data_IF_648867176650
#
_entry.id   IF_648867176650
#
_cell.length_a   1.000
_cell.length_b   1.000
_cell.length_c   1.000
_cell.angle_alpha   90.00
_cell.angle_beta   90.00
_cell.angle_gamma   90.00
#
_symmetry.space_group_name_H-M   'P 1'
#
loop_
_entity.id
_entity.type
_entity.pdbx_description
1 polymer ?
#
# COMPACT_ATOMS: atom_id res chain seq x y z
N UNK A 1 6.53 90.59 -39.79
CA UNK A 1 5.26 90.01 -40.48
C UNK A 1 5.46 88.47 -40.23
N UNK A 2 4.61 88.43 -39.28
CA UNK A 2 4.43 86.92 -38.50
C UNK A 2 3.82 85.89 -39.25
N UNK A 3 3.66 84.80 -39.27
CA UNK A 3 2.72 84.12 -40.38
C UNK A 3 2.01 83.19 -39.65
N UNK A 4 0.78 82.96 -40.22
CA UNK A 4 -0.38 82.47 -38.97
C UNK A 4 0.09 81.42 -39.21
N UNK A 5 -0.69 80.59 -37.59
CA UNK A 5 -0.43 79.65 -37.43
C UNK A 5 -1.33 78.40 -37.65
N UNK A 6 -0.55 77.37 -37.89
CA UNK A 6 -1.46 76.00 -38.32
C UNK A 6 -2.46 74.84 -37.56
N UNK A 7 -3.65 75.58 -37.36
CA UNK A 7 -4.31 74.67 -36.50
C UNK A 7 -4.40 72.87 -37.04
N UNK A 8 -3.67 72.04 -36.67
CA UNK A 8 -4.45 70.66 -36.65
C UNK A 8 -6.08 69.99 -36.31
N UNK A 9 -6.52 69.41 -36.81
CA UNK A 9 -7.64 68.63 -36.73
C UNK A 9 -7.63 68.04 -35.55
N UNK A 10 -8.27 67.96 -34.35
CA UNK A 10 -7.63 66.55 -33.63
C UNK A 10 -9.19 65.66 -33.71
N UNK A 11 -8.84 64.60 -34.61
CA UNK A 11 -9.95 63.36 -34.70
C UNK A 11 -9.91 62.64 -33.58
N UNK A 12 -10.78 62.97 -32.93
CA UNK A 12 -11.43 62.04 -31.82
C UNK A 12 -12.20 60.74 -32.23
N UNK A 13 -11.20 59.74 -32.27
CA UNK A 13 -11.88 58.52 -32.98
C UNK A 13 -12.43 57.80 -31.52
N UNK A 14 -13.86 57.94 -31.43
CA UNK A 14 -14.42 57.02 -30.77
C UNK A 14 -14.53 55.79 -30.86
N UNK A 15 -13.29 55.11 -29.39
CA UNK A 15 -13.02 53.54 -29.53
C UNK A 15 -14.75 52.84 -29.06
N UNK A 16 -14.91 52.05 -30.22
CA UNK A 16 -16.21 51.27 -29.72
C UNK A 16 -15.55 50.22 -28.78
N UNK A 17 -15.76 49.92 -27.36
CA UNK A 17 -15.38 49.07 -26.44
C UNK A 17 -16.53 47.54 -26.64
N UNK A 18 -15.94 46.87 -27.18
CA UNK A 18 -16.48 45.70 -27.11
C UNK A 18 -15.98 45.08 -25.82
N UNK A 19 -17.25 44.85 -24.90
CA UNK A 19 -17.30 44.04 -24.00
C UNK A 19 -17.30 42.58 -24.42
N UNK A 20 -15.97 42.36 -24.21
CA UNK A 20 -15.50 40.79 -24.18
C UNK A 20 -16.23 40.54 -22.92
N UNK A 21 -17.14 39.50 -23.24
CA UNK A 21 -17.71 38.91 -21.95
C UNK A 21 -16.76 37.75 -21.87
N UNK A 22 -16.14 37.60 -20.35
CA UNK A 22 -15.19 36.61 -20.06
C UNK A 22 -16.41 35.98 -19.72
N UNK A 23 -15.93 34.56 -21.08
CA UNK A 23 -16.80 33.34 -20.57
C UNK A 23 -15.58 32.74 -19.56
N UNK A 24 -16.45 32.64 -18.64
CA UNK A 24 -15.98 31.66 -17.64
C UNK A 24 -15.98 30.43 -18.11
N UNK A 25 -14.78 30.03 -18.88
CA UNK A 25 -14.34 28.56 -19.07
C UNK A 25 -14.84 27.72 -17.42
N UNK A 26 -15.91 27.11 -17.91
CA UNK A 26 -16.08 26.07 -16.39
C UNK A 26 -14.86 25.47 -16.54
N UNK A 27 -13.80 25.34 -15.34
CA UNK A 27 -12.98 24.96 -14.84
C UNK A 27 -13.46 23.11 -14.68
N UNK A 28 -12.40 22.31 -15.48
CA UNK A 28 -13.26 20.75 -15.43
C UNK A 28 -13.63 20.81 -13.94
N UNK A 29 -14.58 20.57 -13.46
CA UNK A 29 -15.18 20.33 -12.38
C UNK A 29 -14.39 19.26 -11.40
N UNK A 30 -13.75 19.48 -10.59
CA UNK A 30 -12.72 19.00 -9.91
C UNK A 30 -13.23 17.43 -9.66
N UNK A 31 -13.15 16.30 -10.10
CA UNK A 31 -13.99 15.10 -9.86
C UNK A 31 -14.22 14.87 -8.43
N UNK A 32 -14.93 14.08 -7.69
CA UNK A 32 -15.23 14.13 -6.30
C UNK A 32 -14.38 13.49 -5.55
N UNK A 33 -13.81 14.13 -4.67
CA UNK A 33 -12.45 13.04 -3.64
C UNK A 33 -13.02 11.61 -3.21
N UNK A 34 -12.58 10.79 -3.52
CA UNK A 34 -13.12 9.37 -3.02
C UNK A 34 -11.44 9.01 -2.18
N UNK A 35 -12.23 7.76 -1.05
CA UNK A 35 -11.23 7.82 0.17
C UNK A 35 -11.13 6.23 0.21
N UNK A 36 -9.73 5.80 0.32
CA UNK A 36 -9.27 4.23 0.79
C UNK A 36 -8.97 4.59 2.08
N UNK A 37 -9.30 3.94 2.72
CA UNK A 37 -8.94 3.37 4.38
C UNK A 37 -8.06 2.37 4.79
N UNK A 38 -6.65 1.81 5.03
CA UNK A 38 -6.16 0.99 5.09
C UNK A 38 -5.78 0.73 6.78
N UNK A 39 -5.82 -0.52 7.57
CA UNK A 39 -5.68 -0.76 8.42
C UNK A 39 -4.29 -1.39 8.60
N UNK A 40 -3.28 -1.00 8.41
CA UNK A 40 -2.04 -1.49 8.83
C UNK A 40 -1.89 -2.72 10.35
N UNK A 41 -1.22 -3.42 10.17
CA UNK A 41 -1.02 -4.70 10.80
C UNK A 41 0.41 -5.09 11.05
N UNK A 42 0.85 -4.65 11.73
CA UNK A 42 2.29 -5.02 12.22
C UNK A 42 2.67 -7.11 12.82
N UNK A 43 3.02 -7.44 12.17
CA UNK A 43 3.12 -9.23 12.56
C UNK A 43 4.35 -9.20 13.23
N UNK A 44 4.27 -10.23 14.70
CA UNK A 44 5.44 -10.25 15.35
C UNK A 44 5.33 -11.34 15.55
N UNK A 45 6.40 -12.00 16.21
CA UNK A 45 6.46 -13.00 16.76
C UNK A 45 5.84 -13.28 18.20
N UNK A 46 5.41 -14.69 18.66
CA UNK A 46 4.79 -14.96 19.51
C UNK A 46 4.82 -13.86 20.99
N UNK A 47 5.82 -13.46 20.96
CA UNK A 47 6.17 -13.07 21.98
C UNK A 47 6.34 -11.51 21.92
N UNK A 48 6.27 -10.62 20.66
CA UNK A 48 5.78 -9.62 20.24
C UNK A 48 7.34 -9.07 20.78
N UNK A 49 8.30 -9.52 20.64
CA UNK A 49 9.72 -9.25 20.82
C UNK A 49 10.68 -8.83 19.25
N UNK A 50 10.31 -9.62 17.90
CA UNK A 50 10.56 -9.54 16.64
C UNK A 50 9.41 -9.28 16.24
N UNK A 51 9.58 -7.93 15.06
CA UNK A 51 8.54 -7.37 14.71
C UNK A 51 8.92 -7.18 13.44
N UNK A 52 7.97 -7.21 12.06
CA UNK A 52 8.40 -6.33 10.70
C UNK A 52 8.11 -5.40 11.22
N UNK A 53 8.51 -4.60 10.02
CA UNK A 53 8.70 -3.46 9.59
C UNK A 53 7.71 -2.20 9.31
N UNK A 54 6.77 -1.04 9.56
CA UNK A 54 5.58 -0.51 9.15
C UNK A 54 6.41 0.35 8.15
N UNK A 55 6.42 0.04 6.80
CA UNK A 55 6.92 0.84 5.65
C UNK A 55 5.63 1.17 5.16
N UNK A 56 4.87 1.78 5.64
CA UNK A 56 3.83 2.28 5.03
C UNK A 56 3.48 3.19 3.68
N UNK A 57 4.92 3.88 3.39
CA UNK A 57 5.69 4.99 2.30
C UNK A 57 3.94 5.66 2.00
N UNK A 58 3.14 6.28 3.49
CA UNK A 58 2.25 6.89 3.28
C UNK A 58 1.96 8.37 2.17
N UNK A 59 3.42 9.16 2.17
CA UNK A 59 3.42 10.57 1.24
C UNK A 59 3.46 10.14 -0.39
N UNK A 60 4.57 8.34 -0.54
CA UNK A 60 4.30 7.96 -1.85
C UNK A 60 2.57 7.42 -2.38
N UNK A 61 2.54 6.86 -1.66
CA UNK A 61 0.94 6.20 -2.04
C UNK A 61 -0.25 7.55 -2.00
N UNK A 62 -0.03 8.05 -0.82
CA UNK A 62 -0.79 9.24 -1.33
C UNK A 62 -0.85 10.17 -2.33
N UNK A 63 0.56 10.43 -2.84
CA UNK A 63 0.48 11.12 -4.10
C UNK A 63 0.48 10.20 -5.13
N UNK A 64 1.03 8.86 -5.77
CA UNK A 64 0.36 8.26 -6.75
C UNK A 64 -1.13 8.17 -6.69
N UNK A 65 -2.08 8.37 -6.02
CA UNK A 65 -3.58 7.92 -5.67
C UNK A 65 -4.18 8.83 -5.62
N UNK A 66 -3.69 10.34 -5.31
CA UNK A 66 -3.78 11.65 -5.83
C UNK A 66 -4.21 11.85 -7.61
N UNK A 67 -3.60 10.80 -8.63
CA UNK A 67 -3.97 11.33 -9.81
C UNK A 67 -5.47 10.26 -10.19
N UNK A 68 -5.91 9.66 -9.12
CA UNK A 68 -7.26 9.10 -8.92
C UNK A 68 -8.27 9.99 -8.34
N UNK A 69 -8.13 10.89 -7.64
CA UNK A 69 -8.65 11.93 -6.88
C UNK A 69 -8.68 10.95 -5.58
N UNK A 70 -8.24 9.94 -5.14
CA UNK A 70 -8.67 9.14 -4.43
C UNK A 70 -7.42 9.23 -3.10
N UNK A 71 -8.09 9.71 -1.99
CA UNK A 71 -7.30 9.97 -0.32
C UNK A 71 -7.34 8.39 0.09
N UNK A 72 -5.74 7.97 0.47
CA UNK A 72 -5.08 7.16 1.15
C UNK A 72 -5.41 7.63 2.50
N UNK A 73 -6.06 6.81 3.57
CA UNK A 73 -5.73 7.26 5.36
C UNK A 73 -5.34 5.99 5.67
N UNK A 74 -4.56 5.91 6.62
CA UNK A 74 -3.83 4.91 7.19
C UNK A 74 -4.38 4.87 8.33
N UNK A 75 -4.84 4.13 8.98
CA UNK A 75 -4.98 4.12 10.48
C UNK A 75 -4.29 3.89 11.66
N UNK A 76 -4.22 3.97 12.80
CA UNK A 76 -3.43 3.43 13.59
C UNK A 76 -3.42 1.76 13.40
N UNK A 77 -2.12 1.23 13.24
CA UNK A 77 -1.68 0.27 13.32
C UNK A 77 -2.21 -0.77 14.47
N UNK A 78 -2.46 -1.80 13.82
CA UNK A 78 -2.71 -2.92 15.20
C UNK A 78 -1.34 -3.96 15.12
N UNK A 79 -1.21 -4.83 16.07
CA UNK A 79 -0.10 -5.99 16.32
C UNK A 79 -1.32 -7.37 16.48
N UNK A 80 0.00 -8.15 15.59
CA UNK A 80 -0.59 -9.56 15.38
C UNK A 80 0.49 -10.25 15.77
N UNK A 81 0.30 -10.99 17.13
CA UNK A 81 1.34 -11.99 17.45
C UNK A 81 1.32 -13.52 16.94
N UNK A 82 2.16 -13.74 15.81
CA UNK A 82 2.37 -15.16 15.74
C UNK A 82 3.30 -15.12 14.55
N UNK A 83 4.01 -15.83 14.95
CA UNK A 83 5.66 -15.87 14.81
C UNK A 83 5.80 -16.74 12.84
N UNK A 84 5.02 -17.52 13.14
CA UNK A 84 4.43 -18.27 11.63
C UNK A 84 3.81 -17.44 10.38
N UNK A 85 3.09 -16.20 10.65
CA UNK A 85 2.92 -15.49 10.25
C UNK A 85 4.17 -14.20 10.18
N UNK A 86 5.16 -14.06 10.20
CA UNK A 86 6.31 -13.24 9.76
C UNK A 86 7.19 -13.95 8.53
N UNK A 87 6.91 -15.37 8.06
CA UNK A 87 7.23 -15.58 6.75
C UNK A 87 5.97 -15.91 5.92
N UNK A 88 5.63 -15.56 5.04
CA UNK A 88 4.23 -16.25 3.79
C UNK A 88 4.80 -16.79 3.07
N UNK A 89 4.52 -18.40 3.33
CA UNK A 89 5.26 -18.96 2.28
C UNK A 89 4.16 -19.61 1.08
N UNK A 90 2.73 -19.72 1.45
CA UNK A 90 1.45 -20.30 0.56
C UNK A 90 0.50 -19.28 0.41
N UNK A 91 -0.24 -19.38 -0.53
CA UNK A 91 -1.52 -18.89 -0.73
C UNK A 91 -2.47 -18.95 0.40
N UNK A 92 -2.75 -20.43 0.73
CA UNK A 92 -3.70 -20.85 1.98
C UNK A 92 -3.08 -20.11 3.35
N UNK A 93 -2.11 -19.45 3.23
CA UNK A 93 -1.84 -18.68 4.52
C UNK A 93 -2.32 -17.63 4.56
N UNK A 94 -1.94 -16.77 3.10
CA UNK A 94 -2.63 -15.59 3.24
C UNK A 94 -4.18 -15.72 2.85
N UNK A 95 -4.62 -16.60 2.00
CA UNK A 95 -6.46 -16.82 2.63
C UNK A 95 -6.74 -16.78 3.72
N UNK A 96 -5.63 -17.09 4.53
CA UNK A 96 -5.91 -17.53 6.00
C UNK A 96 -5.93 -15.94 7.04
N UNK A 97 -5.19 -15.41 6.71
CA UNK A 97 -4.87 -13.97 7.59
C UNK A 97 -6.28 -13.23 6.96
N UNK A 98 -6.83 -13.05 5.33
CA UNK A 98 -7.40 -12.72 4.75
C UNK A 98 -8.80 -13.00 5.30
N UNK A 99 -9.21 -14.03 5.09
CA UNK A 99 -10.66 -14.76 4.86
C UNK A 99 -11.18 -15.58 6.29
N UNK A 100 -10.14 -16.00 7.42
CA UNK A 100 -10.32 -17.24 7.69
C UNK A 100 -10.62 -16.67 9.44
N UNK A 101 -11.67 -17.22 10.10
CA UNK A 101 -11.89 -16.33 11.58
C UNK A 101 -12.90 -15.27 11.54
N UNK A 102 -13.35 -14.55 12.70
CA UNK A 102 -14.74 -13.70 12.83
C UNK A 102 -13.90 -12.68 12.29
N UNK A 103 -14.91 -11.34 12.44
CA UNK A 103 -14.79 -9.91 12.71
C UNK A 103 -13.52 -9.80 13.42
N UNK A 104 -12.48 -8.74 13.12
CA UNK A 104 -11.21 -8.33 13.59
C UNK A 104 -10.14 -9.85 14.05
N UNK A 105 -10.27 -11.26 13.51
CA UNK A 105 -9.50 -11.99 13.28
C UNK A 105 -8.01 -11.32 13.15
N UNK A 106 -7.00 -12.22 13.26
CA UNK A 106 -5.81 -11.54 12.73
C UNK A 106 -5.71 -10.31 12.59
N UNK A 107 -6.09 -9.46 13.61
CA UNK A 107 -5.60 -8.07 13.85
C UNK A 107 -6.40 -7.11 12.36
N UNK A 108 -7.13 -7.79 11.88
CA UNK A 108 -7.93 -7.13 11.36
C UNK A 108 -9.15 -6.01 11.56
N UNK A 109 -9.49 -4.95 10.89
CA UNK A 109 -10.61 -4.28 10.82
C UNK A 109 -12.00 -4.67 11.26
N UNK A 110 -12.45 -4.72 12.51
CA UNK A 110 -13.92 -5.87 12.04
C UNK A 110 -14.82 -5.09 11.52
N UNK A 111 -14.58 -4.13 11.08
CA UNK A 111 -15.49 -3.35 9.85
C UNK A 111 -15.23 -4.08 8.59
N UNK A 112 -14.10 -4.61 8.41
CA UNK A 112 -13.46 -5.12 7.18
C UNK A 112 -14.84 -5.91 6.46
N UNK A 113 -14.85 -6.04 5.49
CA UNK A 113 -15.25 -7.77 4.81
C UNK A 113 -14.31 -7.78 3.77
N UNK A 114 -14.55 -8.62 2.84
CA UNK A 114 -13.85 -9.22 1.84
C UNK A 114 -13.96 -8.21 0.41
N UNK A 115 -14.98 -6.95 0.64
CA UNK A 115 -14.94 -6.34 -0.50
C UNK A 115 -15.12 -5.60 -0.06
N UNK A 116 -15.64 -4.57 1.05
CA UNK A 116 -15.68 -3.41 2.08
C UNK A 116 -15.06 -3.05 2.92
N UNK A 117 -14.73 -1.87 3.38
CA UNK A 117 -14.24 -1.16 4.95
C UNK A 117 -12.99 -1.21 4.46
N UNK A 118 -12.30 -1.09 6.03
CA UNK A 118 -10.69 -0.66 5.96
C UNK A 118 -9.83 -1.71 5.16
N UNK A 119 -9.14 -1.80 4.06
CA UNK A 119 -8.25 -2.92 3.46
C UNK A 119 -7.00 -3.19 4.31
N UNK A 120 -7.13 -4.37 5.04
CA UNK A 120 -6.35 -5.14 5.59
C UNK A 120 -4.94 -5.02 5.34
N UNK A 121 -3.87 -4.81 5.82
CA UNK A 121 -2.50 -5.17 5.40
C UNK A 121 -1.54 -5.21 6.30
N UNK A 122 -1.40 -6.49 6.03
CA UNK A 122 0.23 -7.01 7.10
C UNK A 122 1.35 -6.76 6.77
N UNK A 123 2.56 -6.27 7.49
CA UNK A 123 3.65 -6.17 7.18
C UNK A 123 4.17 -7.33 8.49
N UNK A 124 5.03 -8.00 7.20
CA UNK A 124 5.88 -9.60 7.84
C UNK A 124 7.21 -8.72 7.01
N UNK A 125 7.98 -10.02 7.76
CA UNK A 125 9.56 -10.28 7.27
C UNK A 125 9.63 -10.51 5.89
N UNK A 126 8.92 -11.70 5.27
CA UNK A 126 9.31 -12.41 3.92
C UNK A 126 8.00 -12.64 3.31
N UNK A 127 7.89 -12.93 2.21
CA UNK A 127 7.09 -13.64 1.63
C UNK A 127 7.46 -14.24 0.05
N UNK A 128 7.36 -15.66 0.26
CA UNK A 128 7.71 -16.52 -0.82
C UNK A 128 6.89 -17.20 -1.39
N UNK A 129 7.23 -17.10 -3.12
CA UNK A 129 6.54 -17.27 -3.92
C UNK A 129 7.07 -18.10 -4.66
N UNK A 130 6.89 -19.85 -4.00
CA UNK A 130 7.81 -20.93 -4.33
C UNK A 130 9.35 -20.73 -4.50
N UNK A 131 10.40 -20.50 -4.99
CA UNK A 131 11.44 -20.15 -4.92
C UNK A 131 12.27 -18.44 -4.86
N UNK A 132 11.21 -17.34 -5.02
CA UNK A 132 11.45 -16.20 -5.46
C UNK A 132 10.89 -15.33 -3.92
N UNK A 133 11.81 -14.65 -3.35
CA UNK A 133 10.97 -13.96 -2.41
C UNK A 133 10.31 -12.25 -3.39
N UNK A 134 9.11 -11.95 -2.86
CA UNK A 134 7.93 -10.77 -3.33
C UNK A 134 8.13 -9.76 -2.64
N UNK A 135 7.98 -8.38 -3.11
CA UNK A 135 7.75 -7.32 -2.13
C UNK A 135 6.30 -6.65 -1.66
N UNK A 136 5.49 -7.39 -2.15
CA UNK A 136 4.35 -7.58 -1.61
C UNK A 136 3.22 -8.59 -2.23
N UNK A 137 2.31 -8.56 -2.12
CA UNK A 137 1.02 -9.67 -2.57
C UNK A 137 -0.27 -9.32 -2.13
N UNK A 138 -1.47 -9.12 -2.84
CA UNK A 138 -2.60 -8.46 -2.84
C UNK A 138 -3.84 -9.38 -3.29
N UNK A 139 -4.91 -9.62 -2.90
CA UNK A 139 -5.93 -9.84 -3.80
C UNK A 139 -6.58 -8.98 -4.51
N UNK A 140 -6.59 -9.40 -5.82
CA UNK A 140 -7.74 -8.64 -6.86
C UNK A 140 -8.84 -8.53 -6.72
N UNK A 141 -9.97 -6.60 -6.39
CA UNK A 141 -10.89 -6.95 -5.99
C UNK A 141 -11.21 -7.64 -4.56
N UNK A 142 -10.51 -7.37 -3.74
CA UNK A 142 -10.81 -7.98 -2.64
C UNK A 142 -10.42 -7.50 -1.57
N UNK A 143 -10.35 -7.51 -0.24
CA UNK A 143 -9.38 -7.12 1.05
C UNK A 143 -8.47 -8.03 1.05
N UNK A 144 -7.04 -7.67 1.41
CA UNK A 144 -5.98 -8.08 1.48
C UNK A 144 -4.65 -7.57 0.95
N UNK A 145 -3.74 -6.94 1.90
CA UNK A 145 -2.26 -6.90 1.04
C UNK A 145 -1.15 -7.35 1.59
N UNK A 146 -0.58 -8.46 1.80
CA UNK A 146 0.92 -8.37 2.51
C UNK A 146 1.96 -7.39 1.89
N UNK A 147 2.68 -6.86 2.65
CA UNK A 147 4.27 -6.47 2.74
C UNK A 147 5.27 -6.64 3.18
N UNK A 148 6.37 -7.26 2.23
CA UNK A 148 7.52 -7.72 3.02
C UNK A 148 9.12 -6.49 3.58
N UNK A 149 9.17 -6.67 4.53
CA UNK A 149 10.09 -5.87 5.16
C UNK A 149 11.49 -5.78 3.96
N UNK A 150 11.52 -6.87 3.16
CA UNK A 150 12.16 -6.73 1.55
C UNK A 150 12.08 -5.07 0.93
N UNK A 151 11.14 -4.55 1.10
CA UNK A 151 11.18 -3.32 0.49
C UNK A 151 11.94 -2.11 1.12
N UNK A 152 12.41 -2.25 2.42
CA UNK A 152 13.05 -1.11 2.98
C UNK A 152 14.46 -1.65 2.26
N UNK A 153 15.26 -2.59 1.96
CA UNK A 153 16.16 -2.69 1.24
C UNK A 153 16.41 -2.10 -0.31
N UNK A 154 15.53 -2.04 -0.90
CA UNK A 154 15.79 -1.65 -2.28
C UNK A 154 15.87 -0.39 -2.03
N UNK A 155 17.17 -0.17 -3.44
CA UNK A 155 17.51 0.91 -3.92
C UNK A 155 18.46 1.42 -2.84
N UNK A 156 19.75 0.71 -2.17
CA UNK A 156 20.51 1.13 -1.21
C UNK A 156 19.57 1.61 0.16
N UNK A 157 18.46 0.89 0.68
CA UNK A 157 17.86 1.65 1.49
C UNK A 157 17.39 2.17 1.49
N UNK A 158 16.50 2.94 0.44
CA UNK A 158 15.54 3.92 0.29
C UNK A 158 14.38 3.70 0.08
N UNK A 159 14.48 2.17 -0.08
CA UNK A 159 12.82 1.61 0.07
C UNK A 159 12.53 1.38 -1.53
N UNK A 160 11.34 0.35 -1.71
CA UNK A 160 10.59 0.21 -2.93
C UNK A 160 9.03 1.27 -2.83
N UNK A 161 8.96 2.42 -2.53
CA UNK A 161 8.08 3.28 -2.30
C UNK A 161 7.07 3.44 -2.91
N UNK A 162 6.75 2.36 -4.15
CA UNK A 162 5.32 2.66 -5.12
C UNK A 162 4.92 1.12 -4.65
N UNK A 163 5.24 0.23 -3.80
CA UNK A 163 4.77 -1.14 -3.41
C UNK A 163 3.64 -1.07 -3.00
N UNK A 164 3.47 -0.06 -1.91
CA UNK A 164 2.00 0.23 -0.88
C UNK A 164 0.86 0.08 -2.30
N UNK A 165 0.95 1.53 -2.99
CA UNK A 165 -0.01 2.24 -3.77
C UNK A 165 -0.14 0.51 -4.50
N UNK A 166 1.24 -0.12 -5.40
CA UNK A 166 0.89 -1.04 -6.19
C UNK A 166 0.28 -2.13 -6.03
N UNK A 167 0.02 -2.79 -4.74
CA UNK A 167 -0.79 -4.08 -4.11
C UNK A 167 -2.21 -3.31 -3.84
N UNK A 168 -2.40 -1.66 -3.36
CA UNK A 168 -3.76 -1.15 -3.43
C UNK A 168 -4.58 -1.10 -4.16
N UNK A 169 -3.52 -0.88 -5.51
CA UNK A 169 -4.10 -1.35 -6.68
C UNK A 169 -4.64 -2.62 -7.15
N UNK A 170 -4.65 -3.31 -6.69
CA UNK A 170 -4.92 -4.84 -6.95
C UNK A 170 -6.10 -4.83 -6.01
N UNK A 171 -6.18 -4.51 -4.75
CA UNK A 171 -8.10 -4.80 -3.80
C UNK A 171 -8.38 -3.40 -4.56
N UNK A 172 -8.09 -2.81 -5.34
CA UNK A 172 -9.04 -1.93 -5.89
C UNK A 172 -9.58 -2.43 -7.74
N UNK A 173 -9.08 -3.89 -7.89
CA UNK A 173 -9.06 -4.55 -8.80
C UNK A 173 -8.33 -4.45 -10.39
N UNK A 174 -7.37 -3.77 -10.17
CA UNK A 174 -6.18 -3.19 -11.39
C UNK A 174 -5.31 -4.68 -10.89
N UNK A 175 -4.93 -5.09 -12.64
CA UNK A 175 -4.06 -6.02 -12.65
C UNK A 175 -2.91 -5.41 -13.40
N UNK A 176 -1.67 -6.51 -13.87
CA UNK A 176 -0.62 -6.24 -14.64
C UNK A 176 -1.42 -6.48 -16.56
N UNK A 177 -2.03 -7.30 -16.75
CA UNK A 177 -2.19 -7.64 -17.92
C UNK A 177 -3.25 -6.39 -18.61
N UNK A 178 -3.83 -6.06 -17.63
CA UNK A 178 -5.47 -4.85 -18.01
C UNK A 178 -5.18 -3.65 -17.92
N UNK A 179 -5.82 -2.94 -18.44
CA UNK A 179 -6.25 -0.97 -18.60
C UNK A 179 -5.53 -0.21 -18.58
N UNK A 180 -3.90 -1.09 -19.61
CA UNK A 180 -3.15 -0.15 -19.70
C UNK A 180 -1.76 -0.54 -18.94
N UNK A 181 -1.85 -1.27 -18.08
CA UNK A 181 -0.78 -2.39 -17.49
C UNK A 181 0.34 -2.67 -18.69
N UNK A 182 1.52 -2.88 -18.43
CA UNK A 182 2.55 -3.18 -18.93
C UNK A 182 3.62 -2.62 -19.81
N UNK A 183 3.60 -0.93 -19.29
CA UNK A 183 4.16 0.20 -19.79
C UNK A 183 5.25 0.14 -18.72
N UNK A 184 6.42 0.30 -18.71
CA UNK A 184 7.42 0.42 -17.43
C UNK A 184 6.86 1.33 -16.37
N UNK A 185 6.13 2.81 -17.25
CA UNK A 185 6.37 3.68 -16.05
C UNK A 185 4.68 3.61 -15.76
N UNK A 186 3.94 2.54 -15.78
CA UNK A 186 2.65 2.50 -15.11
C UNK A 186 3.07 2.04 -13.95
N UNK A 187 2.08 2.54 -12.80
CA UNK A 187 1.73 2.01 -11.65
C UNK A 187 1.52 0.37 -11.55
N UNK A 188 0.71 -0.30 -12.40
CA UNK A 188 0.28 -1.82 -12.61
C UNK A 188 1.20 -2.89 -13.20
N UNK A 189 2.11 -2.04 -13.47
CA UNK A 189 3.07 -3.08 -14.61
C UNK A 189 4.33 -3.71 -13.19
N UNK A 190 4.02 -5.43 -13.37
CA UNK A 190 4.74 -5.67 -13.58
C UNK A 190 6.02 -5.30 -12.57
N UNK A 191 6.51 -5.88 -11.25
CA UNK A 191 7.98 -5.70 -10.77
C UNK A 191 9.25 -5.82 -11.31
N UNK A 192 9.38 -6.43 -12.22
CA UNK A 192 10.64 -7.02 -13.36
C UNK A 192 10.60 -5.79 -14.13
N UNK A 193 9.92 -5.36 -15.02
CA UNK A 193 9.42 -4.79 -15.71
C UNK A 193 9.44 -3.10 -15.53
N UNK A 194 8.78 -2.95 -14.53
CA UNK A 194 8.10 -1.40 -13.98
C UNK A 194 9.43 -0.81 -13.62
N UNK A 195 9.54 0.51 -13.67
CA UNK A 195 10.11 1.36 -13.61
C UNK A 195 9.91 1.83 -11.92
N UNK A 196 10.51 1.71 -10.88
CA UNK A 196 10.33 2.24 -9.53
C UNK A 196 10.72 3.41 -9.21
N UNK A 197 10.06 4.86 -8.83
CA UNK A 197 10.37 5.79 -8.41
C UNK A 197 11.19 5.93 -7.48
N UNK A 198 12.14 6.38 -6.89
CA UNK A 198 13.20 6.53 -5.94
C UNK A 198 13.37 7.78 -4.98
N UNK A 199 12.36 8.99 -5.38
CA UNK A 199 12.35 9.70 -4.65
C UNK A 199 10.58 10.28 -5.29
N UNK A 200 9.84 10.60 -3.91
CA UNK A 200 8.83 11.46 -4.37
C UNK A 200 8.67 12.25 -5.36
N UNK A 201 9.62 13.25 -6.38
CA UNK A 201 9.62 14.03 -7.32
C UNK A 201 10.05 13.18 -8.95
N UNK A 202 9.89 11.96 -8.62
CA UNK A 202 10.10 10.53 -9.64
C UNK A 202 8.47 10.55 -9.70
N UNK A 203 7.48 10.77 -8.93
CA UNK A 203 6.33 10.46 -8.87
C UNK A 203 5.48 11.39 -10.04
N UNK A 204 4.92 10.46 -10.80
CA UNK A 204 3.73 11.36 -11.72
C UNK A 204 2.87 12.59 -11.00
N UNK A 205 2.65 13.69 -11.35
CA UNK A 205 2.59 14.45 -12.57
C UNK A 205 4.22 14.76 -13.04
N UNK A 206 4.80 14.91 -11.42
CA UNK A 206 6.76 15.37 -11.20
C UNK A 206 7.56 14.06 -12.10
N UNK A 207 8.83 15.34 -12.31
CA UNK A 207 10.05 14.67 -12.54
C UNK A 207 9.95 13.40 -13.40
N UNK A 208 10.81 12.35 -13.37
CA UNK A 208 10.48 11.45 -14.32
C UNK A 208 9.01 10.49 -14.45
N UNK A 209 7.96 11.15 -14.16
CA UNK A 209 6.97 10.75 -14.08
C UNK A 209 6.14 9.33 -14.23
N UNK A 210 7.05 8.60 -13.29
CA UNK A 210 6.91 7.06 -12.61
C UNK A 210 5.24 7.04 -11.99
N UNK A 211 5.42 5.64 -11.87
CA UNK A 211 3.92 5.29 -11.37
C UNK A 211 2.57 5.61 -11.39
N UNK A 212 2.41 6.21 -12.83
CA UNK A 212 1.38 6.72 -13.69
C UNK A 212 -0.47 5.27 -13.69
N UNK A 213 -1.15 6.05 -13.50
CA UNK A 213 -2.83 5.67 -13.73
C UNK A 213 -2.60 5.97 -15.09
N UNK A 214 -3.32 4.70 -15.79
CA UNK A 214 -4.34 4.94 -17.02
C UNK A 214 -5.89 5.73 -16.86
N UNK A 215 -6.99 6.40 -17.58
CA UNK A 215 -7.49 7.11 -17.23
C UNK A 215 -9.09 5.25 -17.04
N UNK A 216 -8.54 4.50 -17.74
CA UNK A 216 -9.52 3.09 -17.85
C UNK A 216 -9.12 3.05 -16.10
N UNK A 217 -7.95 2.74 -15.59
CA UNK A 217 -7.40 2.40 -14.03
C UNK A 217 -8.00 3.41 -13.03
N UNK A 218 -8.20 4.65 -13.50
CA UNK A 218 -8.62 5.60 -12.60
C UNK A 218 -9.73 5.37 -12.22
N UNK A 219 -10.96 4.80 -13.34
CA UNK A 219 -11.93 5.02 -13.57
C UNK A 219 -12.87 3.50 -12.82
N UNK A 220 -11.73 2.13 -12.99
CA UNK A 220 -11.69 1.29 -12.54
C UNK A 220 -11.78 1.16 -10.83
N UNK A 221 -10.64 1.85 -10.88
CA UNK A 221 -10.44 2.18 -9.11
C UNK A 221 -11.43 2.52 -8.34
N UNK A 222 -11.97 3.66 -8.56
CA UNK A 222 -13.01 4.34 -8.45
C UNK A 222 -13.76 3.96 -8.00
N UNK A 223 -14.29 2.95 -9.31
CA UNK A 223 -15.75 2.44 -8.83
C UNK A 223 -15.55 0.94 -7.89
N UNK A 224 -14.30 0.88 -7.45
CA UNK A 224 -14.24 -0.39 -6.83
C UNK A 224 -14.96 -0.06 -5.06
N UNK A 225 -15.85 -1.52 -4.48
CA UNK A 225 -16.66 -1.48 -3.11
C UNK A 225 -15.55 -1.51 -1.85
N UNK A 226 -14.14 -1.12 -2.21
CA UNK A 226 -13.40 -0.91 -1.12
C UNK A 226 -12.99 0.72 -0.82
N UNK A 227 -13.59 1.26 -2.08
CA UNK A 227 -13.33 2.99 -1.86
C UNK A 227 -14.76 3.84 -1.70
N UNK A 228 -15.09 4.68 -1.03
CA UNK A 228 -15.69 5.24 -0.21
C UNK A 228 -16.32 6.66 -0.49
N UNK A 229 -17.41 7.31 -0.49
CA UNK A 229 -17.59 8.60 -1.09
C UNK A 229 -17.41 9.69 0.27
N UNK A 230 -17.27 9.17 1.31
CA UNK A 230 -16.85 10.02 2.43
C UNK A 230 -15.58 9.33 3.60
N UNK A 231 -14.93 10.19 3.74
CA UNK A 231 -14.09 9.93 4.70
C UNK A 231 -14.18 8.76 5.78
N UNK A 232 -13.60 8.06 5.64
CA UNK A 232 -13.55 6.78 6.76
C UNK A 232 -13.71 7.05 8.32
N UNK A 233 -14.16 6.88 9.00
CA UNK A 233 -14.25 7.48 10.78
C UNK A 233 -12.89 8.15 10.61
N UNK A 234 -12.57 9.15 11.26
CA UNK A 234 -11.24 9.61 11.75
C UNK A 234 -10.98 8.90 13.15
N UNK A 235 -9.65 8.36 13.19
CA UNK A 235 -9.35 8.07 14.08
C UNK A 235 -9.57 8.98 15.68
N UNK A 236 -10.65 7.89 16.57
CA UNK A 236 -10.96 9.25 17.72
C UNK A 236 -9.45 8.83 18.02
N UNK A 237 -8.81 10.30 18.20
CA UNK A 237 -7.54 10.45 18.86
C UNK A 237 -8.20 10.84 20.63
N UNK A 238 -8.40 10.13 21.22
CA UNK A 238 -8.42 10.01 22.25
C UNK A 238 -7.01 10.53 23.13
N UNK A 239 -7.29 11.97 23.43
CA UNK A 239 -6.25 12.64 24.49
C UNK A 239 -5.84 11.39 25.19
N UNK A 240 -4.35 11.21 25.01
CA UNK A 240 -3.83 10.68 26.25
C UNK A 240 -3.53 11.23 27.20
N UNK A 241 -4.11 11.31 28.01
CA UNK A 241 -4.11 12.38 29.45
C UNK A 241 -2.98 11.79 30.21
N UNK A 242 -1.96 12.45 30.28
CA UNK A 242 -0.37 12.31 30.52
C UNK A 242 -0.23 12.18 32.09
N UNK A 243 -1.79 11.61 32.36
CA UNK A 243 -1.66 11.52 34.09
C UNK A 243 -1.47 10.15 34.41
N UNK A 244 -0.30 9.49 35.13
CA UNK A 244 -0.11 8.02 35.26
C UNK A 244 -1.38 7.44 36.29
N UNK A 245 -1.58 6.56 35.01
CA UNK A 245 -2.80 5.61 35.62
C UNK A 245 -2.33 4.75 37.16
N UNK A 246 -2.19 5.88 37.95
CA UNK A 246 -2.19 4.74 39.33
C UNK A 246 -2.93 3.51 39.76
N UNK A 247 -2.27 2.39 39.35
CA UNK A 247 -3.48 1.30 39.20
C UNK A 247 -3.52 1.23 40.89
N UNK A 248 -4.88 1.15 40.92
CA UNK A 248 -5.26 0.41 42.56
C UNK A 248 -4.52 -0.07 43.23
N UNK A 249 -3.31 -0.59 43.61
CA UNK A 249 -2.84 -1.27 44.11
C UNK A 249 -4.07 -2.37 44.84
N UNK A 250 -3.85 -3.47 44.16
CA UNK A 250 -5.18 -4.53 44.66
C UNK A 250 -4.03 -5.08 45.92
N UNK A 251 -5.25 -4.40 47.13
CA UNK A 251 -4.60 -5.11 48.13
C UNK A 251 -5.43 -6.19 48.91
N UNK A 252 -4.23 -7.50 48.77
CA UNK A 252 -4.54 -8.55 49.28
C UNK A 252 -6.31 -9.22 49.53
N UNK A 253 -6.67 -9.75 48.89
CA UNK A 253 -8.12 -10.66 48.95
C UNK A 253 -8.04 -11.91 48.77
N UNK A 254 -7.58 -12.02 49.91
CA UNK A 254 -8.35 -14.18 50.81
C UNK A 254 -8.30 -14.67 49.96
N UNK A 255 -6.91 -15.78 49.57
CA UNK A 255 -7.28 -16.87 48.81
C UNK A 255 -7.65 -18.00 49.51
N UNK A 256 -8.88 -17.91 50.10
CA UNK A 256 -9.61 -19.10 50.75
C UNK A 256 -11.26 -19.10 50.55
N UNK A 257 -11.47 -19.30 49.61
CA UNK A 257 -12.35 -20.09 49.28
C UNK A 257 -13.04 -20.79 47.77
N UNK A 258 -12.61 -21.97 47.58
CA UNK A 258 -13.33 -22.71 46.16
C UNK A 258 -14.21 -23.58 47.09
N UNK A 259 -15.60 -23.21 46.20
CA UNK A 259 -17.23 -23.85 46.77
C UNK A 259 -16.83 -24.77 45.18
N UNK A 260 -16.69 -26.06 45.66
CA UNK A 260 -17.12 -27.29 44.90
C UNK A 260 -18.15 -27.02 43.57
N UNK A 261 -18.29 -26.48 42.17
CA UNK A 261 -19.55 -26.21 41.77
C UNK A 261 -19.63 -27.42 40.37
N UNK A 262 -20.59 -28.32 40.71
CA UNK A 262 -21.40 -29.61 40.16
C UNK A 262 -21.15 -29.56 38.66
N UNK A 263 -20.49 -30.94 38.24
CA UNK A 263 -20.46 -30.85 36.58
C UNK A 263 -22.16 -31.14 36.00
N UNK A 264 -22.81 -30.37 35.34
CA UNK A 264 -23.33 -30.37 33.85
C UNK A 264 -22.92 -30.80 32.94
N UNK A 265 -23.96 -31.44 32.19
CA UNK A 265 -23.43 -32.19 30.98
C UNK A 265 -23.66 -31.81 29.83
N UNK A 266 -22.65 -31.30 28.86
CA UNK A 266 -23.21 -30.46 27.45
C UNK A 266 -23.54 -31.02 26.98
N UNK A 267 -24.70 -30.72 26.10
CA UNK A 267 -25.38 -31.16 24.76
C UNK A 267 -24.07 -30.94 23.79
N UNK A 268 -24.43 -32.15 22.76
CA UNK A 268 -23.76 -32.46 21.56
C UNK A 268 -24.69 -31.10 20.53
N UNK A 269 -24.36 -30.47 19.99
CA UNK A 269 -24.93 -29.17 19.03
C UNK A 269 -24.30 -28.61 18.45
N UNK A 270 -23.28 -28.82 17.24
CA UNK A 270 -22.02 -28.14 16.61
C UNK A 270 -21.23 -29.09 15.47
N UNK A 271 -21.75 -29.83 15.34
CA UNK A 271 -20.81 -30.48 13.75
C UNK A 271 -21.65 -29.58 12.27
N UNK A 272 -21.61 -28.15 11.83
CA UNK A 272 -22.32 -27.83 10.68
C UNK A 272 -21.82 -26.68 9.90
N UNK A 273 -20.25 -26.56 10.12
CA UNK A 273 -20.01 -25.31 9.84
C UNK A 273 -18.08 -25.84 9.35
N UNK A 274 -18.17 -26.79 8.40
CA UNK A 274 -16.92 -27.14 8.15
C UNK A 274 -17.05 -27.68 6.21
N UNK A 275 -17.68 -26.60 5.55
CA UNK A 275 -17.41 -26.81 4.65
C UNK A 275 -16.33 -25.81 3.58
N UNK A 276 -15.52 -26.39 3.26
CA UNK A 276 -14.28 -25.83 2.39
C UNK A 276 -15.04 -25.26 1.59
N UNK A 277 -14.38 -23.74 1.26
CA UNK A 277 -14.95 -22.54 0.70
C UNK A 277 -13.56 -22.95 -0.62
N UNK A 278 -14.77 -23.65 -1.75
CA UNK A 278 -13.68 -23.76 -3.34
C UNK A 278 -13.74 -22.03 -3.49
N UNK A 279 -11.99 -21.83 -3.71
CA UNK A 279 -11.61 -20.66 -4.46
C UNK A 279 -12.78 -20.66 -6.16
N UNK A 280 -12.52 -19.21 -6.41
CA UNK A 280 -13.46 -19.38 -7.92
C UNK A 280 -12.38 -19.72 -8.72
N UNK A 281 -12.75 -20.91 -9.90
CA UNK A 281 -11.70 -21.50 -11.15
C UNK A 281 -11.19 -20.37 -11.92
N UNK A 282 -11.29 -19.34 -12.18
CA UNK A 282 -11.19 -18.62 -12.92
C UNK A 282 -9.74 -17.39 -12.70
N UNK A 283 -9.72 -18.01 -11.63
CA UNK A 283 -8.56 -16.73 -10.77
C UNK A 283 -6.97 -17.35 -11.30
N UNK A 284 -7.04 -18.83 -11.71
CA UNK A 284 -6.11 -19.26 -11.79
C UNK A 284 -4.56 -19.44 -12.98
N UNK A 285 -5.57 -18.84 -13.87
CA UNK A 285 -4.89 -18.71 -15.49
C UNK A 285 -4.32 -17.13 -15.28
N UNK A 286 -4.36 -16.34 -14.80
CA UNK A 286 -3.69 -15.03 -14.95
C UNK A 286 -2.04 -14.62 -14.04
N UNK A 287 -2.46 -15.36 -12.77
CA UNK A 287 -1.18 -16.04 -12.18
C UNK A 287 0.19 -16.86 -12.58
N UNK A 288 -0.48 -17.57 -13.50
CA UNK A 288 0.98 -18.82 -14.34
C UNK A 288 1.57 -17.83 -15.12
N UNK A 289 1.61 -16.32 -15.53
CA UNK A 289 2.18 -15.82 -16.60
C UNK A 289 3.32 -15.21 -15.95
N UNK A 290 3.14 -14.69 -14.21
CA UNK A 290 4.25 -14.10 -13.65
C UNK A 290 5.70 -15.03 -13.68
N UNK A 291 5.60 -16.36 -14.00
CA UNK A 291 7.04 -17.29 -13.76
C UNK A 291 7.26 -17.48 -14.84
N UNK A 292 8.47 -16.02 -15.48
CA UNK A 292 9.76 -16.72 -15.69
C UNK A 292 10.48 -16.30 -15.41
N UNK A 293 11.43 -16.97 -15.13
CA UNK A 293 13.60 -16.73 -15.12
C UNK A 293 13.77 -15.69 -14.97
N UNK A 294 14.19 -15.02 -13.71
CA UNK A 294 15.61 -14.28 -13.51
C UNK A 294 17.09 -14.96 -14.24
N UNK A 295 17.06 -14.03 -15.45
CA UNK A 295 18.58 -14.52 -15.42
C UNK A 295 19.29 -13.92 -14.62
N UNK A 296 20.44 -14.02 -14.18
CA UNK A 296 21.62 -13.44 -13.63
C UNK A 296 21.71 -12.35 -14.15
N UNK A 297 21.76 -11.29 -13.57
CA UNK A 297 22.01 -9.86 -14.44
C UNK A 297 23.92 -10.23 -15.45
N UNK A 298 23.16 -10.09 -16.38
CA UNK A 298 24.60 -10.09 -17.15
C UNK A 298 25.84 -9.24 -16.67
N UNK A 299 26.92 -9.61 -16.44
CA UNK A 299 27.63 -8.22 -16.02
C UNK A 299 28.09 -7.32 -17.14
N UNK A 300 27.83 -6.56 -17.82
CA UNK A 300 27.85 -5.50 -19.02
C UNK A 300 29.71 -6.00 -18.27
N UNK A 301 30.31 -6.17 -19.67
CA UNK A 301 32.01 -6.08 -19.35
C UNK A 301 32.02 -4.56 -19.89
N UNK A 302 32.66 -3.97 -18.80
CA UNK A 302 33.42 -2.71 -18.73
C UNK A 302 34.60 -2.87 -19.52
N UNK A 303 35.29 -2.47 -20.35
CA UNK A 303 36.55 -2.34 -21.03
C UNK A 303 37.36 -2.34 -19.89
N UNK A 304 38.27 -3.30 -19.46
CA UNK A 304 39.13 -2.92 -18.87
C UNK A 304 40.49 -0.96 -19.31
N UNK A 305 40.70 -0.84 -17.93
CA UNK A 305 41.56 0.52 -18.28
C UNK A 305 43.01 -0.79 -17.77
N UNK A 306 43.49 -0.65 -19.36
CA UNK A 306 45.30 -1.13 -19.03
C UNK A 306 45.60 -0.62 -17.34
N UNK A 307 46.21 -1.22 -16.57
CA UNK A 307 47.61 -0.52 -15.56
C UNK A 307 47.35 -0.98 -14.45
N UNK A 308 47.88 -1.53 -13.83
CA UNK A 308 48.51 -1.56 -12.31
C UNK A 308 47.86 -1.92 -11.38
N UNK A 309 48.36 -3.42 -11.26
CA UNK A 309 48.79 -4.30 -9.85
C UNK A 309 49.31 -3.55 -8.51
N UNK A 310 48.38 -4.13 -7.79
CA UNK A 310 48.58 -4.12 -6.97
C UNK A 310 47.60 -5.12 -5.34
N UNK A 311 48.45 -5.57 -4.68
CA UNK A 311 48.29 -6.63 -3.48
C UNK A 311 46.67 -6.00 -2.82
N UNK A 312 45.93 -7.42 -2.32
CA UNK A 312 45.62 -7.58 -1.11
C UNK A 312 43.66 -7.95 -0.78
N UNK A 313 43.66 -8.99 -0.20
CA UNK A 313 42.95 -9.90 0.04
C UNK A 313 41.65 -9.20 0.87
N UNK A 314 40.36 -10.07 0.89
CA UNK A 314 39.10 -9.73 1.79
C UNK A 314 37.96 -9.73 1.07
N UNK A 315 37.27 -11.01 1.10
CA UNK A 315 36.18 -11.71 0.34
C UNK A 315 35.89 -12.91 1.78
N UNK A 316 35.29 -12.71 2.35
CA UNK A 316 35.17 -14.14 3.53
C UNK A 316 33.93 -13.48 4.65
N UNK A 317 33.19 -12.47 4.46
CA UNK A 317 32.70 -11.45 5.39
C UNK A 317 31.22 -11.16 4.86
N UNK A 318 30.20 -11.80 4.27
CA UNK A 318 28.97 -11.43 4.27
C UNK A 318 27.94 -12.57 4.56
N UNK A 319 28.54 -13.66 5.25
CA UNK A 319 27.57 -14.87 5.12
C UNK A 319 27.34 -14.61 6.73
N UNK A 320 27.70 -14.18 8.11
CA UNK A 320 27.93 -14.28 9.22
C UNK A 320 27.12 -13.39 10.22
N UNK A 321 26.14 -12.36 9.75
CA UNK A 321 25.20 -11.30 10.06
C UNK A 321 24.10 -11.36 10.43
N UNK A 322 23.62 -12.27 9.59
CA UNK A 322 21.46 -12.99 9.94
C UNK A 322 21.15 -13.81 10.22
N UNK A 323 21.92 -13.99 11.65
CA UNK A 323 21.26 -15.52 12.53
C UNK A 323 21.58 -14.71 14.14
N UNK A 324 21.10 -13.30 14.61
CA UNK A 324 21.02 -12.75 15.74
C UNK A 324 20.14 -11.34 15.71
N UNK A 325 19.15 -11.49 14.97
CA UNK A 325 18.06 -10.42 15.58
C UNK A 325 16.79 -11.10 15.22
#
# INVERSE_FOLDING_TARGET
MPRPADLKPLLIAAGAFTLVGCTTTASPGSRPIRFVTVQPIQVCDDFGLICADLATFAESTSKIWAQADIEVSFLPPNRLLGSRFLTIDSREEFAELSFAGGSGAYGRNPSSTRTSGPINMWFVDEILQGAFEVFGLAWVDANGVLISDSILGFNNGRGRIDTVAHEIGHNLGLTHSSLGGGSANNLMTDGRDRAVPTTLNDINPDGARLSRLTDDQVGRARSSRLVSGSPGPTPIVVPIDPFPIILPLLEDSDFDAVPVALATPLSPIAEAFAAPVKAPADFEDEMLLATQFVPEPTAQSVPEPLGLSWLGGGMLAWLFWRRQR
#
